data_IF_126686565533
#
_entry.id   IF_126686565533
#
_cell.length_a   1.000
_cell.length_b   1.000
_cell.length_c   1.000
_cell.angle_alpha   90.00
_cell.angle_beta   90.00
_cell.angle_gamma   90.00
#
_symmetry.space_group_name_H-M   'P 1'
#
loop_
_entity.id
_entity.type
_entity.pdbx_description
1 polymer ?
#
# COMPACT_ATOMS: atom_id res chain seq x y z
N UNK A 1 -32.05 -8.54 10.84
CA UNK A 1 -31.86 -8.35 8.87
C UNK A 1 -30.60 -9.06 8.91
N UNK A 2 -30.75 -10.54 7.45
CA UNK A 2 -29.83 -11.01 7.55
C UNK A 2 -28.94 -10.14 6.83
N UNK A 3 -27.70 -9.07 7.23
CA UNK A 3 -26.60 -8.84 6.32
C UNK A 3 -25.79 -9.75 5.86
N UNK A 4 -25.60 -9.69 4.57
CA UNK A 4 -24.70 -10.15 3.39
C UNK A 4 -23.44 -9.79 3.70
N UNK A 5 -22.93 -8.70 3.97
CA UNK A 5 -21.81 -8.05 3.94
C UNK A 5 -21.60 -7.06 5.42
N UNK A 6 -21.10 -7.93 6.08
CA UNK A 6 -20.76 -7.02 7.63
C UNK A 6 -20.54 -5.74 7.54
N UNK A 7 -19.39 -5.03 6.37
CA UNK A 7 -19.25 -3.63 6.37
C UNK A 7 -18.67 -3.25 5.40
N UNK A 8 -20.35 -2.84 4.17
CA UNK A 8 -20.13 -2.56 2.91
C UNK A 8 -19.54 -1.72 2.18
N UNK A 9 -19.43 -0.27 3.06
CA UNK A 9 -18.82 0.97 2.45
C UNK A 9 -17.14 0.36 2.72
N UNK A 10 -16.54 -0.14 3.42
CA UNK A 10 -14.91 -0.49 3.21
C UNK A 10 -15.02 -2.08 2.07
N UNK A 11 -15.79 -2.89 2.06
CA UNK A 11 -15.93 -4.05 1.45
C UNK A 11 -15.54 -3.94 -0.10
N UNK A 12 -16.72 -2.76 -0.65
CA UNK A 12 -16.95 -2.65 -1.74
C UNK A 12 -15.93 -1.48 -2.78
N UNK A 13 -15.43 -0.81 -1.54
CA UNK A 13 -14.00 0.55 -1.89
C UNK A 13 -13.14 0.20 -1.78
N UNK A 14 -12.49 -1.28 -1.27
CA UNK A 14 -11.30 -1.84 -1.82
C UNK A 14 -11.41 -3.25 -2.98
N UNK A 15 -12.69 -3.65 -2.86
CA UNK A 15 -13.28 -4.59 -4.29
C UNK A 15 -13.01 -3.50 -5.62
N UNK A 16 -12.97 -2.51 -5.36
CA UNK A 16 -13.14 -1.89 -6.50
C UNK A 16 -11.44 -1.45 -6.19
N UNK A 17 -10.77 -1.31 -5.13
CA UNK A 17 -9.34 -1.12 -5.74
C UNK A 17 -8.73 -2.17 -6.34
N UNK A 18 -9.04 -3.36 -5.56
CA UNK A 18 -8.35 -4.54 -5.99
C UNK A 18 -8.90 -4.74 -7.53
N UNK A 19 -9.77 -4.25 -8.05
CA UNK A 19 -10.14 -4.50 -9.53
C UNK A 19 -9.36 -3.49 -10.39
N UNK A 20 -9.08 -2.31 -10.07
CA UNK A 20 -8.48 -1.09 -10.37
C UNK A 20 -6.54 -1.15 -10.15
N UNK A 21 -6.35 -1.69 -9.35
CA UNK A 21 -4.92 -2.65 -9.35
C UNK A 21 -4.72 -3.26 -10.06
N UNK A 22 -5.85 -4.40 -10.07
CA UNK A 22 -5.44 -6.01 -11.65
C UNK A 22 -5.17 -4.95 -12.91
N UNK A 23 -5.85 -3.88 -13.13
CA UNK A 23 -6.28 -2.97 -14.96
C UNK A 23 -4.77 -2.01 -14.46
N UNK A 24 -4.70 -2.03 -13.33
CA UNK A 24 -3.20 -1.22 -13.37
C UNK A 24 -2.02 -1.71 -13.70
N UNK A 25 -1.94 -2.96 -12.86
CA UNK A 25 -0.77 -4.14 -13.11
C UNK A 25 -1.20 -4.51 -14.48
N UNK A 26 -2.07 -4.92 -15.49
CA UNK A 26 -1.83 -5.38 -16.75
C UNK A 26 -1.49 -3.99 -17.68
N UNK A 27 -1.93 -2.56 -17.40
CA UNK A 27 -1.50 -1.43 -18.22
C UNK A 27 -0.17 -1.17 -17.68
N UNK A 28 1.00 -1.49 -16.53
CA UNK A 28 2.10 -1.26 -16.31
C UNK A 28 3.11 -2.68 -16.70
N UNK A 29 2.69 -3.77 -16.92
CA UNK A 29 3.05 -5.04 -17.67
C UNK A 29 2.92 -4.77 -19.25
N UNK A 30 2.28 -4.35 -19.31
CA UNK A 30 2.01 -4.06 -21.35
C UNK A 30 3.30 -2.63 -21.39
N UNK A 31 3.52 -1.88 -20.67
CA UNK A 31 3.92 -0.34 -20.84
C UNK A 31 5.45 -1.16 -20.74
N UNK A 32 5.75 -1.70 -19.44
CA UNK A 32 7.33 -1.80 -19.36
C UNK A 32 7.72 -3.24 -20.52
N UNK A 33 6.94 -3.93 -20.69
CA UNK A 33 7.45 -4.90 -22.01
C UNK A 33 7.76 -4.16 -22.97
N UNK A 34 7.20 -3.03 -23.92
CA UNK A 34 7.66 -2.39 -25.32
C UNK A 34 8.48 -1.16 -24.91
N UNK A 35 8.50 -0.94 -23.37
CA UNK A 35 9.55 0.26 -23.22
C UNK A 35 11.04 0.30 -23.01
N UNK A 36 10.98 -0.94 -21.54
CA UNK A 36 12.23 -1.28 -20.53
C UNK A 36 12.10 -2.39 -20.40
N UNK A 37 11.94 -3.69 -21.29
CA UNK A 37 11.80 -4.87 -21.66
C UNK A 37 12.90 -5.64 -20.81
N UNK A 38 12.99 -5.20 -19.22
CA UNK A 38 14.30 -6.15 -18.43
C UNK A 38 13.43 -6.89 -17.33
N UNK A 39 14.37 -8.56 -16.90
CA UNK A 39 13.91 -8.85 -15.48
C UNK A 39 13.49 -7.88 -14.55
N UNK A 40 14.40 -6.98 -13.99
CA UNK A 40 13.99 -6.44 -13.06
C UNK A 40 13.31 -5.59 -13.21
N UNK A 41 12.82 -4.99 -14.51
CA UNK A 41 11.76 -3.80 -14.30
C UNK A 41 10.26 -4.58 -14.23
N UNK A 42 10.25 -6.00 -15.14
CA UNK A 42 8.89 -6.83 -14.97
C UNK A 42 8.80 -7.11 -13.88
N UNK A 43 9.91 -7.60 -13.03
CA UNK A 43 9.67 -7.70 -11.32
C UNK A 43 9.16 -6.89 -10.70
N UNK A 44 9.82 -5.32 -10.98
CA UNK A 44 8.98 -4.37 -10.12
C UNK A 44 7.82 -4.33 -10.03
N UNK A 45 7.62 -4.05 -11.79
CA UNK A 45 6.29 -3.45 -11.55
C UNK A 45 4.53 -4.76 -11.15
N UNK A 46 5.29 -6.28 -11.26
CA UNK A 46 4.58 -7.11 -10.69
C UNK A 46 4.45 -7.36 -9.30
N UNK A 47 5.67 -6.87 -8.22
CA UNK A 47 5.88 -6.45 -7.17
C UNK A 47 5.06 -5.41 -6.55
N UNK A 48 4.85 -4.16 -7.11
CA UNK A 48 3.80 -2.99 -7.15
C UNK A 48 2.15 -3.57 -7.37
N UNK A 49 2.02 -4.22 -8.17
CA UNK A 49 0.43 -4.46 -8.82
C UNK A 49 0.23 -5.85 -7.99
N UNK A 50 1.16 -6.73 -7.38
CA UNK A 50 0.48 -7.23 -6.36
C UNK A 50 0.10 -6.95 -5.16
N UNK A 51 1.63 -6.13 -4.49
CA UNK A 51 0.98 -5.38 -3.69
C UNK A 51 0.10 -5.31 -3.08
N UNK A 52 -0.64 -3.91 -4.43
CA UNK A 52 -1.60 -3.59 -4.18
C UNK A 52 -3.29 -4.75 -4.32
N UNK A 53 -2.93 -5.12 -4.97
CA UNK A 53 -3.99 -6.36 -4.89
C UNK A 53 -4.29 -7.14 -4.10
N UNK A 54 -3.15 -7.24 -3.01
CA UNK A 54 -2.83 -8.66 -2.34
C UNK A 54 -4.02 -8.04 -1.15
N UNK A 55 -3.64 -6.26 -1.00
CA UNK A 55 -3.82 -5.61 -0.43
C UNK A 55 -5.42 -5.45 -0.19
N UNK A 56 -6.07 -5.11 -1.17
CA UNK A 56 -7.24 -4.72 -1.42
C UNK A 56 -8.43 -5.52 -1.43
N UNK A 57 -8.06 -7.06 -2.01
CA UNK A 57 -8.29 -7.82 -2.09
C UNK A 57 -8.61 -9.02 -0.54
N UNK A 58 -7.37 -8.48 0.43
CA UNK A 58 -7.48 -9.32 1.94
C UNK A 58 -8.25 -8.33 2.43
N UNK A 59 -8.42 -7.40 2.52
CA UNK A 59 -9.30 -6.06 3.14
C UNK A 59 -10.61 -6.08 2.54
N UNK A 60 -11.28 -6.33 1.53
CA UNK A 60 -12.40 -6.57 0.88
C UNK A 60 -13.15 -7.94 1.35
N UNK A 61 -12.40 -8.80 1.62
CA UNK A 61 -12.74 -10.43 2.03
C UNK A 61 -13.08 -10.02 3.51
N UNK A 62 -11.77 -9.20 4.61
CA UNK A 62 -11.76 -9.42 5.51
C UNK A 62 -13.61 -8.07 6.32
N UNK A 63 -13.63 -7.20 5.18
CA UNK A 63 -15.14 -6.35 5.34
C UNK A 63 -16.11 -6.85 5.01
N UNK A 64 -16.04 -8.20 3.82
CA UNK A 64 -17.17 -8.43 3.59
C UNK A 64 -17.89 -9.96 4.75
N UNK A 65 -16.97 -10.70 5.18
CA UNK A 65 -16.76 -11.80 5.71
C UNK A 65 -17.93 -11.41 6.88
N UNK A 66 -18.94 -12.65 7.08
CA UNK A 66 -19.80 -13.11 8.09
C UNK A 66 -19.92 -13.95 7.87
N UNK A 67 -19.26 -14.17 9.29
CA UNK A 67 -18.79 -15.65 10.36
C UNK A 67 -18.35 -15.80 11.45
N UNK A 68 -17.42 -16.90 11.81
CA UNK A 68 -17.47 -16.82 13.68
C UNK A 68 -16.52 -15.63 14.19
N UNK A 69 -16.17 -15.51 15.15
CA UNK A 69 -15.35 -14.43 15.90
C UNK A 69 -13.48 -14.71 15.43
N UNK A 70 -13.54 -16.42 14.85
CA UNK A 70 -12.09 -16.90 15.19
C UNK A 70 -11.79 -16.15 13.74
N UNK A 71 -12.55 -16.70 12.74
CA UNK A 71 -12.71 -16.43 11.04
C UNK A 71 -12.47 -15.29 10.77
N UNK A 72 -13.22 -13.99 11.41
CA UNK A 72 -13.17 -12.60 11.70
C UNK A 72 -11.50 -11.97 11.87
N UNK A 73 -11.19 -12.64 13.07
CA UNK A 73 -9.95 -12.37 13.95
C UNK A 73 -8.48 -13.04 12.72
N UNK A 74 -9.07 -13.61 11.71
CA UNK A 74 -8.13 -14.29 11.05
C UNK A 74 -7.87 -13.14 9.78
N UNK A 75 -8.41 -13.12 9.38
CA UNK A 75 -9.14 -12.18 8.28
C UNK A 75 -8.39 -10.49 8.52
N UNK A 76 -8.67 -10.20 9.86
CA UNK A 76 -8.24 -8.83 10.08
C UNK A 76 -6.47 -8.82 10.51
N UNK A 77 -6.41 -10.31 10.69
CA UNK A 77 -4.95 -10.13 10.94
C UNK A 77 -3.98 -10.19 9.21
N UNK A 78 -4.71 -10.80 8.91
CA UNK A 78 -4.41 -11.14 7.18
C UNK A 78 -4.29 -9.56 6.58
N UNK A 79 -5.47 -8.75 6.88
CA UNK A 79 -5.75 -7.71 6.50
C UNK A 79 -4.45 -6.31 6.43
N UNK A 80 -4.34 -6.64 7.78
CA UNK A 80 -3.28 -5.33 8.61
C UNK A 80 -1.69 -5.80 8.01
N UNK A 81 -1.92 -7.43 7.68
CA UNK A 81 -0.19 -7.93 7.58
C UNK A 81 0.44 -7.36 5.85
N UNK A 82 -1.12 -7.35 5.31
CA UNK A 82 -0.88 -7.30 3.28
C UNK A 82 -0.47 -5.45 3.43
N UNK A 83 -0.74 -4.58 4.80
CA UNK A 83 -0.71 -3.24 4.86
C UNK A 83 1.35 -3.41 4.21
N UNK A 84 2.05 -3.99 4.80
CA UNK A 84 3.74 -4.23 4.93
C UNK A 84 3.54 -4.63 3.39
N UNK A 85 2.59 -5.84 2.82
CA UNK A 85 3.65 -5.82 1.71
C UNK A 85 2.96 -4.85 0.31
N UNK A 86 1.84 -4.09 0.36
CA UNK A 86 1.51 -2.55 -0.46
C UNK A 86 2.86 -2.09 0.12
N UNK A 87 3.07 -1.61 1.24
CA UNK A 87 4.30 -0.47 1.13
C UNK A 87 5.26 -1.47 0.50
N UNK A 88 5.79 -2.54 0.77
CA UNK A 88 7.24 -3.12 0.07
C UNK A 88 7.09 -3.03 -1.54
N UNK A 89 5.86 -3.67 -1.71
CA UNK A 89 5.39 -3.28 -3.25
C UNK A 89 5.75 -1.56 -4.07
N UNK A 90 5.15 -0.98 -3.56
CA UNK A 90 5.29 0.21 -3.53
C UNK A 90 6.63 1.16 -3.96
N UNK A 91 7.55 0.55 -2.81
CA UNK A 91 9.12 0.72 -3.64
C UNK A 91 9.69 -0.26 -4.71
N UNK A 92 9.76 -1.06 -5.05
CA UNK A 92 9.95 -1.92 -6.01
C UNK A 92 10.50 -1.45 -7.26
N UNK A 93 9.41 -0.70 -8.15
CA UNK A 93 9.42 0.57 -9.32
C UNK A 93 11.11 1.46 -8.92
N UNK A 94 11.09 2.11 -7.56
CA UNK A 94 11.95 3.13 -7.33
C UNK A 94 13.07 2.48 -7.10
N UNK A 95 12.92 1.34 -6.65
CA UNK A 95 14.59 0.32 -6.17
C UNK A 95 15.41 -0.07 -7.47
N UNK A 96 14.44 -1.05 -8.17
CA UNK A 96 14.95 -1.61 -9.32
C UNK A 96 15.12 -0.95 -10.47
N UNK A 97 14.12 0.20 -10.84
CA UNK A 97 14.35 0.97 -12.07
C UNK A 97 15.06 2.41 -11.85
N UNK A 98 14.62 3.59 -10.52
CA UNK A 98 14.89 4.59 -11.10
C UNK A 98 15.92 4.49 -9.96
N UNK A 99 16.38 3.62 -9.26
CA UNK A 99 17.78 3.84 -7.88
C UNK A 99 18.35 2.83 -8.94
N UNK A 100 18.64 1.61 -9.73
CA UNK A 100 19.33 0.52 -10.68
C UNK A 100 20.50 0.76 -9.93
N UNK A 101 20.98 0.45 -8.52
CA UNK A 101 22.44 0.62 -8.02
C UNK A 101 22.65 0.13 -6.77
N UNK A 102 23.62 0.43 -6.22
CA UNK A 102 23.79 -0.19 -4.75
C UNK A 102 23.10 0.20 -3.82
N UNK A 103 22.21 1.57 -3.88
CA UNK A 103 21.75 2.24 -3.53
C UNK A 103 19.95 1.80 -3.28
N UNK A 104 19.78 1.20 -4.69
CA UNK A 104 18.36 0.89 -5.16
C UNK A 104 18.47 -0.38 -4.33
N UNK A 105 19.14 -1.71 -4.69
CA UNK A 105 18.99 -3.07 -3.91
C UNK A 105 19.17 -2.60 -2.39
N UNK A 106 20.16 -1.58 -1.53
CA UNK A 106 20.36 -1.71 -0.32
C UNK A 106 19.20 -1.26 0.60
N UNK A 107 17.83 -0.14 -0.16
CA UNK A 107 16.70 0.17 0.11
C UNK A 107 15.61 -0.98 -0.33
N UNK A 108 15.90 -1.53 -1.32
CA UNK A 108 14.77 -2.87 -1.88
C UNK A 108 15.02 -3.71 -0.27
N UNK A 109 16.57 -4.30 -0.10
CA UNK A 109 16.68 -5.31 1.04
C UNK A 109 16.12 -4.64 2.20
N UNK A 110 16.50 -3.79 2.57
CA UNK A 110 15.92 -2.80 3.83
C UNK A 110 14.20 -3.10 4.22
N UNK A 111 13.33 -2.49 3.24
CA UNK A 111 12.41 -2.21 3.04
C UNK A 111 11.46 -3.93 2.68
N UNK A 112 12.26 -5.00 2.58
CA UNK A 112 11.47 -6.34 2.12
C UNK A 112 11.31 -6.86 3.57
N UNK A 113 12.94 -6.19 4.16
CA UNK A 113 13.19 -7.30 5.17
C UNK A 113 12.58 -6.32 6.33
N UNK A 114 12.15 -5.13 6.50
CA UNK A 114 11.38 -4.79 7.09
C UNK A 114 9.42 -4.64 7.72
N UNK A 115 9.60 -5.66 6.18
CA UNK A 115 8.13 -6.01 6.06
C UNK A 115 7.63 -7.16 6.45
N UNK A 116 8.91 -7.98 6.13
CA UNK A 116 8.84 -9.48 6.82
C UNK A 116 8.38 -9.64 8.23
N UNK A 117 9.63 -8.56 8.72
CA UNK A 117 9.95 -8.16 10.23
C UNK A 117 8.34 -7.88 11.10
N UNK A 118 7.78 -6.89 10.11
CA UNK A 118 6.27 -5.96 10.21
C UNK A 118 4.95 -7.19 10.14
N UNK A 119 5.34 -8.31 9.42
CA UNK A 119 4.18 -9.18 9.55
C UNK A 119 4.47 -10.25 10.45
N UNK A 120 5.40 -10.54 10.94
CA UNK A 120 6.07 -12.00 11.73
C UNK A 120 5.41 -10.87 13.13
N UNK A 121 5.91 -9.70 13.26
CA UNK A 121 5.56 -8.91 14.48
C UNK A 121 3.86 -8.90 14.84
N UNK A 122 3.67 -8.78 13.64
CA UNK A 122 1.84 -8.56 13.39
C UNK A 122 1.10 -10.10 13.61
N UNK A 123 1.94 -11.80 13.63
CA UNK A 123 1.32 -12.16 13.87
C UNK A 123 1.42 -12.97 15.28
N UNK A 124 2.30 -12.19 15.63
CA UNK A 124 3.05 -12.73 17.67
C UNK A 124 2.25 -11.85 17.88
N UNK A 125 2.06 -10.18 18.22
CA UNK A 125 1.69 -9.31 18.60
C UNK A 125 0.71 -8.33 18.40
N UNK A 126 -0.36 -9.11 17.55
CA UNK A 126 -1.72 -8.07 17.33
C UNK A 126 -2.33 -7.41 17.13
N UNK A 127 -2.49 -7.98 18.80
CA UNK A 127 -3.68 -6.51 20.06
C UNK A 127 -2.68 -5.67 20.24
N UNK A 128 -1.47 -5.17 19.34
CA UNK A 128 -0.16 -4.10 20.13
C UNK A 128 -1.00 -2.66 20.04
N UNK A 129 -0.58 -2.03 20.69
CA UNK A 129 -1.51 -0.42 20.78
C UNK A 129 -1.56 0.32 18.86
N UNK A 130 -2.41 0.26 18.59
CA UNK A 130 -2.99 0.98 17.13
C UNK A 130 -1.44 1.84 17.07
N UNK A 131 -1.61 3.21 17.93
CA UNK A 131 -0.23 4.15 17.81
C UNK A 131 1.16 3.41 16.52
N UNK A 132 1.35 2.10 17.21
CA UNK A 132 2.66 1.18 17.50
C UNK A 132 2.57 0.48 15.86
N UNK A 133 1.68 0.08 15.33
CA UNK A 133 1.18 -0.07 14.35
C UNK A 133 1.29 0.64 13.21
N UNK A 134 0.49 1.56 13.52
CA UNK A 134 0.31 2.84 12.31
C UNK A 134 2.25 3.69 12.20
N UNK A 135 2.95 3.91 13.23
CA UNK A 135 3.85 4.26 13.39
C UNK A 135 4.96 3.38 12.74
N UNK A 136 4.93 1.85 12.94
CA UNK A 136 5.63 1.36 12.05
C UNK A 136 5.10 1.21 10.59
N UNK A 137 3.86 1.37 9.91
CA UNK A 137 3.83 1.70 9.05
C UNK A 137 4.57 3.00 8.34
N UNK A 138 4.23 3.87 8.94
CA UNK A 138 4.57 5.22 8.41
C UNK A 138 6.08 5.11 8.36
N UNK A 139 6.54 5.16 9.73
CA UNK A 139 8.35 4.72 9.69
C UNK A 139 8.70 4.17 8.00
N UNK A 140 8.17 2.79 8.06
CA UNK A 140 8.62 2.18 6.51
C UNK A 140 8.36 2.59 5.26
N UNK A 141 6.98 3.27 5.57
CA UNK A 141 6.60 4.33 4.41
C UNK A 141 7.62 5.22 4.23
N UNK A 142 8.00 6.24 4.94
CA UNK A 142 8.89 7.20 4.75
C UNK A 142 10.95 6.70 4.67
N UNK A 143 11.14 5.57 4.47
CA UNK A 143 11.72 5.24 4.31
C UNK A 143 12.82 5.40 3.20
N UNK A 144 12.72 5.99 1.88
CA UNK A 144 12.57 6.35 0.57
C UNK A 144 13.59 7.92 1.17
N UNK A 145 12.87 8.77 1.98
CA UNK A 145 13.65 9.96 2.33
C UNK A 145 15.20 9.49 2.70
N UNK A 146 15.72 8.80 3.40
CA UNK A 146 17.24 8.29 3.70
C UNK A 146 18.16 8.58 2.06
N UNK A 147 17.36 7.91 1.15
CA UNK A 147 17.86 7.86 -0.31
C UNK A 147 17.16 8.94 -1.36
N UNK A 148 17.06 10.26 -1.04
CA UNK A 148 16.08 11.22 -1.88
C UNK A 148 17.32 12.24 -2.54
N UNK A 149 18.44 11.83 -2.06
CA UNK A 149 19.03 12.95 -2.92
C UNK A 149 19.54 11.90 -4.06
N UNK A 150 19.73 10.47 -4.13
CA UNK A 150 20.27 10.08 -5.41
C UNK A 150 18.49 9.47 -6.37
N UNK A 151 17.85 9.22 -5.61
CA UNK A 151 16.26 9.80 -6.16
C UNK A 151 16.07 10.61 -6.94
N UNK A 152 15.87 11.65 -6.46
CA UNK A 152 15.98 12.91 -7.06
C UNK A 152 17.08 13.52 -8.28
N UNK A 153 18.15 12.69 -8.37
CA UNK A 153 19.26 12.65 -9.42
C UNK A 153 18.56 11.86 -10.69
N UNK A 154 17.51 10.99 -10.37
CA UNK A 154 16.96 10.17 -11.35
C UNK A 154 15.73 10.02 -11.48
N UNK A 155 14.96 10.96 -10.91
CA UNK A 155 13.44 11.15 -11.26
C UNK A 155 13.06 12.35 -11.67
N UNK A 156 12.41 12.34 -12.29
CA UNK A 156 11.83 13.79 -12.69
C UNK A 156 10.95 14.58 -12.06
N UNK A 157 10.67 15.70 -11.49
CA UNK A 157 10.17 16.08 -11.00
C UNK A 157 8.91 16.24 -10.72
N UNK A 158 8.17 15.90 -11.96
CA UNK A 158 6.53 14.82 -11.60
C UNK A 158 6.52 13.92 -10.63
N UNK A 159 7.53 13.16 -11.43
CA UNK A 159 7.56 11.83 -10.06
C UNK A 159 7.43 11.90 -8.86
N UNK A 160 8.59 12.97 -8.23
CA UNK A 160 8.63 12.84 -7.33
C UNK A 160 7.52 13.42 -6.16
N UNK A 161 7.00 14.63 -7.49
CA UNK A 161 5.65 15.28 -6.74
C UNK A 161 4.12 14.28 -6.28
N UNK A 162 4.39 13.30 -7.72
CA UNK A 162 3.48 11.75 -7.00
C UNK A 162 3.82 10.93 -6.30
N UNK A 163 5.28 10.95 -5.74
CA UNK A 163 5.63 9.97 -5.07
C UNK A 163 5.42 10.92 -3.61
N UNK A 164 5.81 12.22 -3.67
CA UNK A 164 5.64 12.71 -2.22
C UNK A 164 4.13 12.59 -1.86
N UNK A 165 3.00 13.05 -3.10
CA UNK A 165 1.73 13.30 -2.85
C UNK A 165 1.13 11.72 -2.44
N UNK A 166 1.82 10.86 -2.32
CA UNK A 166 1.35 9.36 -2.29
C UNK A 166 1.99 8.88 -0.76
N UNK A 167 3.04 9.46 -0.30
CA UNK A 167 3.28 9.44 0.94
C UNK A 167 2.38 10.33 1.88
N UNK A 168 2.05 11.64 1.33
CA UNK A 168 1.11 12.74 2.24
C UNK A 168 -0.39 12.01 2.34
N UNK A 169 -1.06 11.48 1.21
CA UNK A 169 -2.39 10.43 1.18
C UNK A 169 -2.15 9.53 2.43
N UNK A 170 -1.11 8.92 2.36
CA UNK A 170 -0.58 7.55 3.41
C UNK A 170 -1.03 7.69 4.52
N UNK A 171 -0.06 9.31 4.94
CA UNK A 171 0.27 9.57 6.36
C UNK A 171 -1.14 10.38 7.12
N UNK A 172 -1.98 11.09 6.04
CA UNK A 172 -2.73 11.50 6.71
C UNK A 172 -3.92 10.03 6.59
N UNK A 173 -4.30 9.49 5.63
CA UNK A 173 -4.71 8.12 5.86
C UNK A 173 -4.00 7.34 7.24
N UNK A 174 -2.97 7.37 7.81
CA UNK A 174 -2.52 6.70 8.82
C UNK A 174 -2.78 7.21 10.12
N UNK A 175 -3.24 8.60 10.31
CA UNK A 175 -3.24 9.90 11.22
C UNK A 175 -4.72 9.41 11.32
N UNK A 176 -5.56 9.41 10.75
CA UNK A 176 -6.89 9.19 10.46
C UNK A 176 -7.18 7.91 11.26
N UNK A 177 -6.51 6.51 11.47
CA UNK A 177 -6.91 5.09 11.56
C UNK A 177 -5.78 5.18 12.66
N UNK A 178 -5.69 5.88 13.27
CA UNK A 178 -4.57 5.96 14.66
C UNK A 178 -5.24 6.82 15.44
N UNK A 179 -5.57 7.99 15.65
CA UNK A 179 -5.90 9.17 16.22
C UNK A 179 -7.65 8.93 16.03
N UNK A 180 -8.23 8.05 15.46
CA UNK A 180 -10.04 7.99 15.18
C UNK A 180 -11.16 9.58 15.63
N UNK A 181 -10.33 10.34 15.01
CA UNK A 181 -11.24 11.88 15.15
C UNK A 181 -12.43 11.84 15.49
N UNK A 182 -13.36 11.97 16.38
CA UNK A 182 -14.89 11.98 16.27
C UNK A 182 -15.64 13.00 15.20
N UNK A 183 -14.84 14.13 14.92
CA UNK A 183 -15.61 14.88 14.12
C UNK A 183 -15.49 14.46 12.70
N UNK A 184 -14.73 13.34 11.95
CA UNK A 184 -14.67 12.52 10.84
C UNK A 184 -16.11 11.30 10.72
N UNK A 185 -16.92 11.02 12.21
CA UNK A 185 -17.54 10.35 12.13
C UNK A 185 -19.41 11.29 11.35
N UNK A 186 -19.50 10.40 10.13
CA UNK A 186 -20.62 11.42 9.57
C UNK A 186 -21.97 9.81 9.24
N UNK A 187 -23.19 9.82 8.88
CA UNK A 187 -23.95 9.10 9.17
C UNK A 187 -23.44 7.59 8.44
N UNK A 188 -22.93 7.66 7.15
CA UNK A 188 -22.82 6.44 6.46
C UNK A 188 -21.14 6.18 6.49
N UNK A 189 -19.87 7.44 6.59
CA UNK A 189 -18.39 7.39 6.65
C UNK A 189 -18.52 7.72 7.53
N UNK A 190 -17.59 6.47 8.85
CA UNK A 190 -16.44 6.76 9.87
C UNK A 190 -15.03 6.93 9.30
N UNK A 191 -14.21 7.26 10.07
CA UNK A 191 -12.66 7.38 10.34
C UNK A 191 -11.78 6.18 9.39
N UNK A 192 -12.82 5.22 9.48
CA UNK A 192 -11.98 3.90 8.86
C UNK A 192 -12.56 4.03 7.48
N UNK A 193 -13.58 4.08 7.01
CA UNK A 193 -14.23 4.47 5.71
C UNK A 193 -13.12 5.49 5.05
N UNK A 194 -12.79 6.73 5.49
CA UNK A 194 -11.91 7.44 5.43
C UNK A 194 -10.60 6.92 4.98
N UNK A 195 -10.45 6.16 5.98
CA UNK A 195 -8.81 6.06 5.81
C UNK A 195 -8.81 5.20 4.79
N UNK A 196 -9.77 4.25 4.76
CA UNK A 196 -9.86 3.48 2.62
C UNK A 196 -9.31 4.25 1.51
N UNK A 197 -10.23 5.35 1.75
CA UNK A 197 -10.44 6.38 0.82
C UNK A 197 -8.73 6.91 0.64
N UNK A 198 -8.30 7.54 1.60
CA UNK A 198 -6.71 7.89 1.51
C UNK A 198 -5.49 7.11 1.05
N UNK A 199 -5.80 5.46 1.47
CA UNK A 199 -5.00 4.50 0.93
C UNK A 199 -5.57 4.36 -0.53
N UNK A 200 -6.29 4.19 -1.17
CA UNK A 200 -6.76 4.04 -2.46
C UNK A 200 -6.41 5.49 -2.82
N UNK A 201 -5.97 6.82 -2.64
CA UNK A 201 -5.29 8.32 -3.30
C UNK A 201 -4.08 8.05 -2.99
N UNK A 202 -3.92 7.60 -2.40
CA UNK A 202 -2.03 7.54 -2.00
C UNK A 202 -1.21 6.27 -2.95
N UNK A 203 -2.51 4.89 -3.50
CA UNK A 203 -2.39 4.24 -4.29
C UNK A 203 -2.29 4.71 -5.38
N UNK A 204 -3.16 5.56 -5.81
CA UNK A 204 -3.17 6.05 -7.58
C UNK A 204 -2.03 6.89 -7.35
N UNK A 205 -1.82 7.59 -6.45
CA UNK A 205 -0.41 8.76 -6.83
C UNK A 205 0.42 8.00 -7.21
N UNK A 206 0.92 6.97 -6.16
CA UNK A 206 2.27 6.56 -6.55
C UNK A 206 2.47 5.32 -7.67
N UNK A 207 0.88 4.85 -7.99
CA UNK A 207 0.97 4.81 -9.71
C UNK A 207 1.24 5.31 -10.92
N UNK A 208 0.33 6.74 -10.65
CA UNK A 208 0.59 7.54 -11.53
C UNK A 208 2.41 8.05 -11.60
N UNK A 209 2.80 8.19 -10.16
CA UNK A 209 4.35 8.32 -10.19
C UNK A 209 4.94 7.27 -11.44
N UNK A 210 4.94 6.02 -10.96
CA UNK A 210 4.92 4.82 -11.57
C UNK A 210 5.00 4.88 -13.16
N UNK A 211 3.68 4.84 -13.20
CA UNK A 211 3.38 4.94 -14.70
C UNK A 211 3.60 6.25 -15.51
N UNK A 212 3.86 7.30 -15.05
CA UNK A 212 4.22 8.08 -16.00
C UNK A 212 5.66 8.81 -15.99
N UNK A 213 6.57 8.18 -15.25
CA UNK A 213 7.77 8.29 -14.39
C UNK A 213 8.60 8.07 -14.66
N UNK A 214 8.52 6.61 -14.42
CA UNK A 214 9.68 5.54 -14.17
C UNK A 214 9.41 4.57 -14.95
N UNK A 215 8.20 4.16 -15.70
CA UNK A 215 8.24 2.69 -16.84
C UNK A 215 8.01 3.93 -18.26
#
# INVERSE_FOLDING_TARGET
MNTYVREPVNAFTHLGGAVLAFIALLAMLVKVSVKMPSFAAITAVILFGIGMMVLYMASAVYHSVVASERVIYFFRKLDHSMIFILIAGTYAPFCLITLSSANGLLLFCLVYATAICGIVFKMFWFNCPRWLSTGIYLLMGWLIVLFFVPLAENLSTGGILFLILGGIFYTIGGFIYGAKPKWLEFKYMGHHEIFHVFVLLGSLAHFLSVYCYVI
#
